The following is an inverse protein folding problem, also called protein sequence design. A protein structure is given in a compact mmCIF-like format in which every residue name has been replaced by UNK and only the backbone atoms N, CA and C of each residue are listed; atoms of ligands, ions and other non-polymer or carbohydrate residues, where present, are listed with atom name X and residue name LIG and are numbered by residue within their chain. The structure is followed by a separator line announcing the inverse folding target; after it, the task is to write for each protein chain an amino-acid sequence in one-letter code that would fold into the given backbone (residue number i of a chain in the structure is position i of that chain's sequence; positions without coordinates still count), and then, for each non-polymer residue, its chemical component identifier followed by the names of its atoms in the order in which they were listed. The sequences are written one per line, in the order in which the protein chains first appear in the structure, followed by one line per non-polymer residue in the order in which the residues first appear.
data_IF_118580539690
#
_entry.id   IF_118580539690
#
_cell.length_a   1.000
_cell.length_b   1.000
_cell.length_c   1.000
_cell.angle_alpha   90.00
_cell.angle_beta   90.00
_cell.angle_gamma   90.00
#
_symmetry.space_group_name_H-M   'P 1'
#
loop_
_entity.id
_entity.type
_entity.pdbx_description
1 polymer ?
#
# COMPACT_ATOMS: atom_id res chain seq x y z
N UNK A 1 -17.86 -3.49 -11.86
CA UNK A 1 -16.12 -2.46 -12.64
C UNK A 1 -15.36 -2.63 -10.97
N UNK A 2 -15.38 -2.30 -10.04
CA UNK A 2 -14.82 -1.77 -9.36
C UNK A 2 -14.13 -2.62 -8.28
N UNK A 3 -14.56 -4.18 -8.62
CA UNK A 3 -13.66 -5.13 -7.74
C UNK A 3 -12.19 -4.92 -8.14
N UNK A 4 -11.95 -4.76 -9.51
CA UNK A 4 -10.43 -5.20 -9.53
C UNK A 4 -9.55 -3.46 -9.32
N UNK A 5 -10.15 -2.15 -8.52
CA UNK A 5 -9.67 -1.42 -8.09
C UNK A 5 -9.67 -1.57 -6.70
N UNK A 6 -10.25 -2.34 -6.01
CA UNK A 6 -10.29 -3.30 -4.24
C UNK A 6 -8.96 -3.86 -4.47
N UNK A 7 -8.90 -5.07 -5.41
CA UNK A 7 -7.98 -5.68 -5.92
C UNK A 7 -6.55 -5.31 -5.73
N UNK A 8 -6.36 -3.77 -6.42
CA UNK A 8 -5.26 -3.68 -6.43
C UNK A 8 -4.82 -2.89 -5.47
N UNK A 9 -5.76 -2.32 -4.61
CA UNK A 9 -5.30 -1.69 -3.51
C UNK A 9 -5.18 -2.66 -2.25
N UNK A 10 -5.20 -4.01 -2.40
CA UNK A 10 -4.98 -5.09 -1.18
C UNK A 10 -3.40 -5.24 -1.96
N UNK A 11 -3.38 -5.18 -3.49
CA UNK A 11 -2.06 -5.57 -3.73
C UNK A 11 -1.01 -4.90 -3.51
N UNK A 12 -1.31 -3.43 -3.42
CA UNK A 12 -0.29 -2.08 -3.20
C UNK A 12 -0.34 -1.92 -1.80
N UNK A 13 -1.53 -2.45 -0.56
CA UNK A 13 -1.25 -1.93 0.64
C UNK A 13 -0.35 -3.69 1.08
N UNK A 14 -0.27 -5.13 0.57
CA UNK A 14 0.10 -6.31 0.32
C UNK A 14 1.74 -5.53 0.54
N UNK A 15 2.31 -4.83 -0.86
CA UNK A 15 3.83 -4.38 -0.96
C UNK A 15 4.28 -3.94 0.21
N UNK A 16 3.20 -2.71 0.66
CA UNK A 16 3.61 -1.78 1.75
C UNK A 16 3.85 -2.30 3.13
N UNK A 17 3.32 -3.47 3.20
CA UNK A 17 3.32 -4.27 4.96
C UNK A 17 4.78 -4.97 4.59
N UNK A 18 4.67 -5.85 3.76
CA UNK A 18 5.98 -6.95 3.04
C UNK A 18 7.11 -5.95 3.38
N UNK A 19 7.26 -5.22 2.51
CA UNK A 19 8.49 -4.68 1.66
C UNK A 19 8.43 -3.20 1.58
N UNK A 20 7.97 -2.46 3.11
CA UNK A 20 8.41 -0.91 2.85
C UNK A 20 9.68 -0.27 2.28
N UNK A 21 10.55 -1.10 2.36
CA UNK A 21 11.58 -0.54 1.84
C UNK A 21 11.67 -0.35 -0.24
N UNK A 22 10.93 -1.23 -0.94
CA UNK A 22 10.95 -1.21 -2.06
C UNK A 22 9.65 -0.02 -2.54
N UNK A 23 8.65 -0.36 -1.96
CA UNK A 23 8.09 0.98 -1.87
C UNK A 23 8.60 2.27 -2.10
N UNK A 24 9.54 2.46 -0.75
CA UNK A 24 10.16 3.82 -0.06
C UNK A 24 11.12 4.00 -1.51
N UNK A 25 11.79 2.99 -2.45
CA UNK A 25 12.54 3.51 -3.34
C UNK A 25 11.57 3.59 -4.82
N UNK A 26 10.42 3.18 -5.21
CA UNK A 26 9.75 3.31 -5.95
C UNK A 26 9.25 5.30 -5.86
N UNK A 27 8.62 5.20 -4.40
CA UNK A 27 8.10 6.82 -4.33
C UNK A 27 9.04 7.92 -4.09
N UNK A 28 10.36 7.19 -3.48
CA UNK A 28 11.05 8.57 -2.57
C UNK A 28 12.63 8.15 -3.44
N UNK A 29 12.72 7.55 -3.91
CA UNK A 29 13.89 6.88 -4.61
C UNK A 29 14.55 8.21 -5.87
N UNK A 30 13.48 8.85 -6.56
CA UNK A 30 13.79 9.56 -7.39
C UNK A 30 13.90 11.03 -6.73
N UNK A 31 13.75 11.38 -5.43
CA UNK A 31 14.16 12.41 -5.16
C UNK A 31 15.36 12.56 -4.31
N UNK A 32 15.93 11.33 -4.09
CA UNK A 32 17.31 11.32 -3.73
C UNK A 32 18.47 10.88 -4.39
N UNK A 33 19.30 11.54 -4.77
CA UNK A 33 21.01 11.66 -5.62
C UNK A 33 21.87 10.32 -5.15
N UNK A 34 21.07 9.58 -4.16
CA UNK A 34 21.77 8.51 -3.16
C UNK A 34 20.43 7.44 -3.03
N UNK A 35 21.32 6.58 -2.50
CA UNK A 35 20.73 5.12 -1.50
C UNK A 35 20.25 5.96 -0.31
N UNK A 36 19.78 6.73 -0.11
CA UNK A 36 19.45 7.17 1.33
C UNK A 36 17.96 5.75 1.78
N UNK A 37 18.64 5.08 2.60
CA UNK A 37 17.90 4.36 3.86
C UNK A 37 16.27 5.13 4.48
N UNK A 38 15.22 4.44 4.11
CA UNK A 38 14.10 4.85 4.38
C UNK A 38 14.22 4.96 6.51
N UNK A 39 13.32 6.13 7.05
CA UNK A 39 13.52 6.01 8.17
C UNK A 39 13.13 5.10 8.91
N UNK A 40 12.76 4.99 10.04
CA UNK A 40 12.05 3.89 11.00
C UNK A 40 10.91 4.49 11.36
N UNK A 41 10.27 5.91 11.03
CA UNK A 41 8.96 6.09 11.43
C UNK A 41 8.40 5.98 9.82
N UNK A 42 9.24 6.28 8.83
CA UNK A 42 8.47 5.75 7.41
C UNK A 42 8.07 4.51 7.10
N UNK A 43 8.77 3.73 7.50
CA UNK A 43 8.31 1.86 7.54
C UNK A 43 7.51 1.53 8.39
N UNK A 44 7.29 2.42 9.84
CA UNK A 44 5.86 2.10 10.49
C UNK A 44 4.57 2.86 9.62
N UNK A 45 5.06 4.19 9.29
CA UNK A 45 3.73 4.71 8.40
C UNK A 45 3.51 4.10 7.33
N UNK A 46 4.27 3.59 6.70
CA UNK A 46 4.24 2.65 5.35
C UNK A 46 3.54 1.23 5.52
N UNK A 47 3.97 0.62 6.73
CA UNK A 47 2.89 -0.58 7.15
C UNK A 47 1.46 -0.40 7.60
N UNK A 48 1.73 0.79 8.45
CA UNK A 48 0.42 1.45 8.78
C UNK A 48 -0.94 1.74 8.01
N UNK A 49 -0.04 2.20 6.56
CA UNK A 49 -0.83 2.89 5.37
C UNK A 49 -1.28 1.84 4.76
N UNK A 50 -0.53 0.80 4.29
CA UNK A 50 -0.65 -0.38 4.08
C UNK A 50 -1.69 -1.29 4.61
N UNK A 51 -1.54 -1.10 6.07
CA UNK A 51 -2.64 -2.37 6.46
C UNK A 51 -3.90 -1.42 6.15
N UNK A 52 -4.20 -0.15 6.22
CA UNK A 52 -5.67 0.20 5.64
C UNK A 52 -5.88 0.17 4.39
N UNK A 53 -4.99 0.22 3.46
CA UNK A 53 -5.20 0.06 1.80
C UNK A 53 -6.08 -1.39 1.63
N UNK A 54 -5.34 -2.27 2.50
CA UNK A 54 -6.06 -3.92 2.36
C UNK A 54 -7.53 -3.87 3.08
N UNK A 55 -7.78 -2.91 4.17
CA UNK A 55 -9.07 -2.99 4.86
C UNK A 55 -10.01 -2.43 3.87
N UNK A 56 -9.29 -1.39 3.15
CA UNK A 56 -10.19 -0.41 2.23
C UNK A 56 -10.70 -1.24 1.21
N UNK A 57 -10.14 -1.90 0.41
CA UNK A 57 -9.84 -2.84 -0.15
C UNK A 57 -10.74 -4.22 -0.22
N UNK A 58 -10.68 -5.00 0.68
CA UNK A 58 -11.37 -6.10 1.16
C UNK A 58 -12.89 -5.60 1.38
N UNK A 59 -13.10 -4.10 2.30
CA UNK A 59 -14.46 -3.78 2.45
C UNK A 59 -15.29 -3.20 1.71
N UNK A 60 -14.37 -2.79 0.63
CA UNK A 60 -15.45 -1.98 -1.07
C UNK A 60 -15.61 -3.09 -1.69
N UNK A 61 -14.83 -4.49 -1.67
CA UNK A 61 -15.38 -5.62 -2.37
C UNK A 61 -16.19 -6.33 -1.91
N UNK A 62 -16.30 -6.63 -0.98
CA UNK A 62 -17.28 -6.74 0.12
C UNK A 62 -18.49 -6.44 -0.24
N UNK A 63 -18.92 -5.39 0.23
CA UNK A 63 -19.79 -4.29 0.10
C UNK A 63 -20.59 -4.67 -1.27
N UNK A 64 -19.26 -4.12 -2.11
CA UNK A 64 -19.57 -4.48 -3.65
C UNK A 64 -20.03 -5.89 -4.31
N UNK A 65 -19.84 -7.08 -3.90
CA UNK A 65 -20.43 -8.28 -3.95
C UNK A 65 -21.62 -8.43 -3.45
N UNK A 66 -21.97 -8.13 -2.23
CA UNK A 66 -23.37 -8.40 -1.30
C UNK A 66 -24.66 -7.41 -1.74
N UNK A 67 -23.75 -6.13 -2.32
CA UNK A 67 -25.06 -5.19 -2.23
C UNK A 67 -24.67 -4.64 -3.99
N UNK A 68 -24.42 -5.03 -4.43
CA UNK A 68 -24.93 -5.11 -6.44
C UNK A 68 -25.45 -5.88 -6.63
#
# INVERSE_FOLDING_TARGET
MYIVLGLVLIAIGLLMVIEPKSFYEITQGWKNDGYAEPSQLFIISTRFGGAMFILVGLAGDIILLFFS
#
